data_IF_467165403326
#
_entry.id   IF_467165403326
#
_cell.length_a   1.000
_cell.length_b   1.000
_cell.length_c   1.000
_cell.angle_alpha   90.00
_cell.angle_beta   90.00
_cell.angle_gamma   90.00
#
_symmetry.space_group_name_H-M   'P 1'
#
loop_
_entity.id
_entity.type
_entity.pdbx_description
1 polymer ?
#
# COMPACT_ATOMS: atom_id res chain seq x y z
N UNK A 1 -69.65 23.30 3.07
CA UNK A 1 -68.91 24.44 3.42
C UNK A 1 -67.50 23.47 3.74
N UNK A 2 -67.04 22.99 3.01
CA UNK A 2 -65.49 22.95 3.37
C UNK A 2 -64.62 24.25 3.22
N UNK A 3 -64.17 24.93 4.43
CA UNK A 3 -63.58 25.89 4.54
C UNK A 3 -62.21 26.06 3.28
N UNK A 4 -61.92 27.48 2.92
CA UNK A 4 -60.68 27.99 2.62
C UNK A 4 -59.22 27.58 2.86
N UNK A 5 -59.25 26.72 4.30
CA UNK A 5 -58.50 26.96 5.11
C UNK A 5 -57.26 25.31 5.18
N UNK A 6 -57.88 24.37 4.13
CA UNK A 6 -56.85 23.52 3.99
C UNK A 6 -56.24 23.17 2.44
N UNK A 7 -56.28 24.34 2.25
CA UNK A 7 -55.02 24.76 0.93
C UNK A 7 -54.36 25.66 1.14
N UNK A 8 -53.82 26.33 2.20
CA UNK A 8 -52.83 26.83 2.46
C UNK A 8 -52.01 26.25 3.76
N UNK A 9 -51.88 24.94 3.76
CA UNK A 9 -50.99 23.87 4.75
C UNK A 9 -50.56 22.89 4.03
N UNK A 10 -50.37 22.72 2.93
CA UNK A 10 -49.20 22.13 2.27
C UNK A 10 -48.31 22.63 1.26
N UNK A 11 -48.30 23.93 1.19
CA UNK A 11 -47.47 24.29 0.68
C UNK A 11 -45.90 25.53 1.31
N UNK A 12 -45.75 23.91 2.63
CA UNK A 12 -44.18 24.23 3.30
C UNK A 12 -43.89 23.41 4.02
N UNK A 13 -43.37 21.89 2.92
CA UNK A 13 -42.54 21.40 3.87
C UNK A 13 -42.05 20.50 2.19
N UNK A 14 -41.89 20.71 1.55
CA UNK A 14 -41.35 20.40 0.17
C UNK A 14 -40.40 21.56 -0.53
N UNK A 15 -39.30 22.17 0.18
CA UNK A 15 -38.11 22.82 -0.39
C UNK A 15 -37.51 21.59 -1.46
N UNK A 16 -38.14 21.22 -1.95
CA UNK A 16 -37.73 20.60 -3.18
C UNK A 16 -36.53 21.11 -3.35
N UNK A 17 -34.99 20.98 -3.05
CA UNK A 17 -33.82 22.09 -3.18
C UNK A 17 -34.37 21.50 -4.89
N UNK A 18 -33.20 22.56 -5.36
CA UNK A 18 -33.81 23.14 -6.92
C UNK A 18 -32.57 21.69 -7.76
N UNK A 19 -32.41 20.83 -8.47
CA UNK A 19 -31.49 19.93 -8.78
C UNK A 19 -30.03 20.17 -8.58
N UNK A 20 -29.46 19.16 -7.90
CA UNK A 20 -28.08 20.06 -7.19
C UNK A 20 -27.21 20.08 -8.33
N UNK A 21 -26.43 21.32 -8.86
CA UNK A 21 -25.31 21.66 -9.99
C UNK A 21 -24.12 20.71 -9.65
N UNK A 22 -22.95 20.18 -10.61
CA UNK A 22 -21.93 19.56 -10.80
C UNK A 22 -20.99 20.30 -9.64
N UNK A 23 -20.94 21.45 -9.42
CA UNK A 23 -20.21 22.53 -8.59
C UNK A 23 -20.39 21.43 -6.88
N UNK A 24 -22.08 22.19 -6.67
CA UNK A 24 -22.32 21.24 -5.47
C UNK A 24 -22.12 19.82 -5.17
N UNK A 25 -22.22 18.77 -6.09
CA UNK A 25 -21.63 17.26 -6.26
C UNK A 25 -20.22 17.53 -5.95
N UNK A 26 -19.33 18.78 -6.43
CA UNK A 26 -18.08 18.06 -6.39
C UNK A 26 -17.44 19.14 -4.88
N UNK A 27 -18.29 19.86 -4.56
CA UNK A 27 -17.76 20.28 -2.92
C UNK A 27 -18.02 19.19 -2.49
N UNK A 28 -19.12 18.54 -1.96
CA UNK A 28 -19.72 17.68 -0.99
C UNK A 28 -18.54 16.06 -1.26
N UNK A 29 -18.01 15.83 -2.52
CA UNK A 29 -17.08 14.77 -2.83
C UNK A 29 -15.67 15.37 -2.26
N UNK A 30 -15.46 16.76 -1.91
CA UNK A 30 -14.10 17.32 -1.39
C UNK A 30 -14.11 17.05 -0.23
N UNK A 31 -15.44 17.37 0.47
CA UNK A 31 -15.75 17.46 1.82
C UNK A 31 -16.23 16.02 2.32
N UNK A 32 -16.23 15.14 1.73
CA UNK A 32 -16.27 13.40 2.02
C UNK A 32 -14.82 13.36 2.10
N UNK A 33 -13.84 13.57 0.95
CA UNK A 33 -12.53 13.51 1.07
C UNK A 33 -11.91 13.37 2.37
N UNK A 34 -12.20 15.09 2.70
CA UNK A 34 -11.20 15.47 4.18
C UNK A 34 -12.32 14.71 5.58
N UNK A 35 -13.47 14.23 5.52
CA UNK A 35 -13.89 13.22 6.23
C UNK A 35 -13.36 11.78 6.30
N UNK A 36 -12.67 11.56 5.16
CA UNK A 36 -12.41 10.42 5.03
C UNK A 36 -12.48 9.52 4.47
N UNK A 37 -13.85 10.28 3.59
CA UNK A 37 -14.92 8.81 3.40
C UNK A 37 -15.06 9.25 1.96
N UNK A 38 -13.79 7.91 1.26
CA UNK A 38 -13.66 7.91 -0.11
C UNK A 38 -14.77 7.38 -0.59
N UNK A 39 -15.64 6.38 0.01
CA UNK A 39 -16.79 6.07 -1.03
C UNK A 39 -17.74 6.81 -1.13
N UNK A 40 -18.05 7.51 -0.14
CA UNK A 40 -18.89 8.79 -0.12
C UNK A 40 -18.30 10.08 -1.38
N UNK A 41 -17.36 10.27 -1.06
CA UNK A 41 -16.32 11.23 -2.54
C UNK A 41 -16.15 10.55 -3.72
N UNK A 42 -16.28 8.94 -3.82
CA UNK A 42 -16.35 8.77 -5.33
C UNK A 42 -17.63 8.99 -5.83
N UNK A 43 -18.64 8.10 -5.34
CA UNK A 43 -20.33 9.01 -6.01
C UNK A 43 -20.94 10.28 -5.84
N UNK A 44 -20.22 11.37 -5.22
CA UNK A 44 -20.19 12.61 -5.36
C UNK A 44 -19.75 13.11 -6.74
N UNK A 45 -18.30 12.49 -6.99
CA UNK A 45 -17.44 12.89 -8.10
C UNK A 45 -18.14 12.87 -9.41
N UNK A 46 -18.37 11.01 -9.22
CA UNK A 46 -19.18 10.55 -10.42
C UNK A 46 -20.45 11.58 -10.61
N UNK A 47 -21.33 12.02 -10.10
CA UNK A 47 -22.60 12.96 -9.89
C UNK A 47 -21.82 14.14 -10.95
N UNK A 48 -20.90 14.58 -10.15
CA UNK A 48 -20.37 16.14 -10.41
C UNK A 48 -20.35 15.99 -12.30
N UNK A 49 -19.21 14.46 -12.29
CA UNK A 49 -18.69 14.46 -13.86
C UNK A 49 -19.95 14.03 -14.59
N UNK A 50 -21.02 13.30 -14.34
CA UNK A 50 -21.73 13.21 -15.11
C UNK A 50 -22.90 14.75 -15.66
N UNK A 51 -22.71 15.38 -14.49
CA UNK A 51 -23.70 17.02 -14.84
C UNK A 51 -22.65 17.70 -16.09
N UNK A 52 -21.23 17.48 -15.49
CA UNK A 52 -19.86 18.43 -16.15
C UNK A 52 -18.83 17.03 -16.50
N UNK A 53 -18.53 16.82 -17.49
CA UNK A 53 -17.27 15.36 -17.51
C UNK A 53 -16.67 16.20 -18.39
N UNK A 54 -16.23 17.49 -17.94
CA UNK A 54 -15.13 17.96 -18.34
C UNK A 54 -14.45 18.89 -17.47
N UNK A 55 -14.60 18.99 -16.02
CA UNK A 55 -14.27 19.29 -14.79
C UNK A 55 -12.91 19.21 -14.25
N UNK A 56 -11.78 19.67 -14.61
CA UNK A 56 -10.44 18.71 -14.09
C UNK A 56 -10.37 18.66 -12.35
N UNK A 57 -11.09 19.62 -11.78
CA UNK A 57 -10.83 19.49 -10.65
C UNK A 57 -12.20 18.56 -9.73
N UNK A 58 -12.86 18.16 -10.42
CA UNK A 58 -13.82 16.76 -10.31
C UNK A 58 -13.20 15.56 -10.78
N UNK A 59 -12.13 15.46 -11.81
CA UNK A 59 -11.97 14.38 -12.36
C UNK A 59 -10.05 14.22 -11.29
N UNK A 60 -9.82 15.22 -10.41
CA UNK A 60 -8.26 15.00 -9.81
C UNK A 60 -9.33 14.59 -8.51
N UNK A 61 -10.56 15.23 -8.21
CA UNK A 61 -11.55 14.41 -6.62
C UNK A 61 -11.51 12.99 -6.74
N UNK A 62 -12.24 12.60 -8.16
CA UNK A 62 -12.56 11.32 -8.54
C UNK A 62 -11.50 10.36 -8.49
N UNK A 63 -10.10 10.51 -8.94
CA UNK A 63 -9.33 9.78 -9.09
C UNK A 63 -8.58 9.91 -7.58
N UNK A 64 -8.39 10.51 -7.03
CA UNK A 64 -7.96 10.64 -5.35
C UNK A 64 -9.37 9.88 -4.80
N UNK A 65 -10.33 9.77 -4.81
CA UNK A 65 -11.19 9.03 -4.00
C UNK A 65 -10.79 7.64 -4.25
N UNK A 66 -10.82 7.43 -6.10
CA UNK A 66 -10.65 6.07 -6.12
C UNK A 66 -9.13 5.56 -6.16
N UNK A 67 -8.09 6.23 -5.66
CA UNK A 67 -6.74 6.16 -5.39
C UNK A 67 -6.76 5.48 -3.70
N UNK A 68 -7.70 5.91 -2.85
CA UNK A 68 -8.48 5.78 -1.49
C UNK A 68 -9.02 4.58 -1.25
N UNK A 69 -9.53 4.31 -2.31
CA UNK A 69 -10.07 2.44 -2.44
C UNK A 69 -9.52 1.87 -3.26
N UNK A 70 -8.71 1.85 -3.54
CA UNK A 70 -7.33 0.94 -4.28
C UNK A 70 -8.24 0.42 -5.61
N UNK A 71 -8.68 1.29 -6.27
CA UNK A 71 -8.87 1.40 -7.29
C UNK A 71 -7.72 1.75 -8.60
N UNK A 72 -6.59 1.39 -8.42
CA UNK A 72 -5.53 2.15 -9.15
C UNK A 72 -5.84 2.74 -10.78
N UNK A 73 -6.19 1.81 -11.08
CA UNK A 73 -7.08 2.09 -12.87
C UNK A 73 -7.85 3.31 -13.34
N UNK A 74 -8.84 3.58 -12.28
CA UNK A 74 -10.00 4.26 -12.49
C UNK A 74 -8.82 5.46 -12.18
N UNK A 75 -8.37 5.76 -11.00
CA UNK A 75 -7.26 6.80 -10.61
C UNK A 75 -6.06 7.22 -11.47
N UNK A 76 -5.71 6.66 -12.17
CA UNK A 76 -4.38 6.82 -13.21
C UNK A 76 -5.50 7.27 -14.34
N UNK A 77 -6.65 7.08 -15.31
CA UNK A 77 -7.22 7.41 -15.96
C UNK A 77 -7.76 8.92 -15.84
N UNK A 78 -8.72 8.94 -14.49
CA UNK A 78 -9.05 10.37 -13.73
C UNK A 78 -8.22 11.24 -13.60
N UNK A 79 -6.98 11.10 -13.28
CA UNK A 79 -5.73 11.82 -12.90
C UNK A 79 -5.28 12.69 -14.66
N UNK A 80 -5.01 11.53 -15.69
CA UNK A 80 -4.69 11.98 -16.46
C UNK A 80 -5.79 12.57 -17.35
N UNK A 81 -6.94 12.05 -17.21
CA UNK A 81 -7.99 12.93 -17.78
C UNK A 81 -8.00 14.34 -17.22
N UNK A 82 -7.85 14.65 -16.26
CA UNK A 82 -7.48 16.07 -15.22
C UNK A 82 -6.16 17.06 -15.85
N UNK A 83 -4.92 16.06 -15.92
CA UNK A 83 -3.98 16.34 -16.71
C UNK A 83 -4.15 17.08 -17.95
N UNK A 84 -5.12 16.52 -18.86
CA UNK A 84 -5.46 16.62 -20.41
C UNK A 84 -6.45 17.86 -20.39
N UNK A 85 -7.05 18.36 -19.39
CA UNK A 85 -7.78 19.65 -19.47
C UNK A 85 -7.09 20.44 -19.02
N UNK A 86 -6.03 20.56 -17.73
CA UNK A 86 -5.55 21.64 -16.98
C UNK A 86 -4.26 20.43 -16.84
N UNK A 87 -3.58 21.44 -17.79
CA UNK A 87 -1.80 20.69 -17.75
C UNK A 87 -0.67 20.93 -16.49
N UNK A 88 -1.32 22.41 -15.90
CA UNK A 88 -0.87 23.04 -14.90
C UNK A 88 -1.41 22.33 -13.11
N UNK A 89 -2.21 21.63 -13.67
CA UNK A 89 -2.62 20.90 -12.14
C UNK A 89 -2.05 19.98 -11.42
N UNK A 90 -1.10 20.60 -10.66
CA UNK A 90 0.52 19.70 -10.67
C UNK A 90 -0.25 18.78 -8.99
N UNK A 91 -1.51 18.73 -8.19
CA UNK A 91 -1.79 17.49 -7.51
C UNK A 91 -2.25 16.79 -8.39
N UNK A 92 -2.37 16.83 -9.76
CA UNK A 92 -2.94 15.68 -10.57
C UNK A 92 -1.92 14.67 -11.02
N UNK A 93 -0.58 15.59 -11.03
CA UNK A 93 0.72 15.25 -11.49
C UNK A 93 1.35 14.41 -10.28
N UNK A 94 1.29 15.46 -9.48
CA UNK A 94 1.91 14.22 -7.85
C UNK A 94 1.02 13.50 -7.91
N UNK A 95 0.13 13.42 -7.55
CA UNK A 95 -0.64 11.45 -7.28
C UNK A 95 -0.60 10.11 -8.46
N UNK A 96 -0.28 11.54 -9.59
CA UNK A 96 -0.38 10.60 -11.09
C UNK A 96 0.81 9.48 -11.03
N UNK A 97 1.78 10.68 -10.89
CA UNK A 97 3.92 9.60 -10.67
C UNK A 97 3.78 8.91 -9.84
N UNK A 98 3.28 9.04 -8.00
CA UNK A 98 3.36 8.44 -7.54
C UNK A 98 3.05 7.03 -7.51
N UNK A 99 1.63 6.97 -8.18
CA UNK A 99 1.10 5.51 -8.61
C UNK A 99 1.92 4.96 -9.53
N UNK A 100 1.99 5.87 -10.76
CA UNK A 100 2.92 5.32 -11.83
C UNK A 100 4.21 4.35 -11.26
N UNK A 101 4.76 5.43 -10.49
CA UNK A 101 5.77 4.64 -9.50
C UNK A 101 5.60 3.65 -9.05
N UNK A 102 4.55 3.49 -8.17
CA UNK A 102 3.88 2.01 -7.70
C UNK A 102 3.59 1.13 -8.04
N UNK A 103 3.46 1.28 -9.12
CA UNK A 103 2.81 0.34 -10.32
C UNK A 103 3.83 0.14 -11.31
N UNK A 104 5.41 0.22 -10.85
CA UNK A 104 6.44 -0.32 -11.29
C UNK A 104 7.13 0.83 -12.70
N UNK A 105 5.99 1.56 -13.24
CA UNK A 105 6.20 2.41 -14.38
C UNK A 105 6.55 3.31 -14.18
N UNK A 106 8.62 3.07 -13.80
CA UNK A 106 9.13 4.20 -13.27
C UNK A 106 9.22 5.59 -14.66
N UNK A 107 9.20 4.81 -15.79
CA UNK A 107 9.42 6.16 -17.01
C UNK A 107 8.21 6.41 -16.67
N UNK A 108 6.86 6.56 -16.96
CA UNK A 108 5.66 6.97 -16.96
C UNK A 108 5.96 7.84 -15.73
N UNK A 109 6.04 7.68 -14.81
CA UNK A 109 6.26 9.07 -13.68
C UNK A 109 7.33 9.70 -13.72
N UNK A 110 8.74 9.45 -14.45
CA UNK A 110 9.57 10.38 -14.60
C UNK A 110 8.13 11.66 -15.33
N UNK A 111 8.19 11.27 -17.02
CA UNK A 111 7.50 11.43 -17.88
C UNK A 111 6.39 13.05 -17.22
N UNK A 112 5.62 12.22 -16.57
CA UNK A 112 4.56 12.97 -15.67
C UNK A 112 5.09 14.43 -14.81
N UNK A 113 6.30 13.85 -14.09
CA UNK A 113 6.77 14.88 -13.56
C UNK A 113 7.66 15.89 -14.46
N UNK A 114 8.34 15.81 -15.68
CA UNK A 114 8.56 16.73 -16.20
C UNK A 114 7.97 17.44 -17.13
N UNK A 115 6.56 17.13 -17.58
CA UNK A 115 5.52 17.52 -18.30
C UNK A 115 5.05 18.45 -16.89
N UNK A 116 4.59 18.31 -15.52
CA UNK A 116 4.47 19.07 -14.79
C UNK A 116 5.02 20.34 -14.59
N UNK A 117 6.33 20.26 -14.34
CA UNK A 117 7.60 20.93 -13.90
C UNK A 117 7.91 21.93 -15.16
N UNK A 118 7.53 21.89 -16.36
CA UNK A 118 7.00 22.97 -17.40
C UNK A 118 5.98 23.77 -17.13
N UNK A 119 5.37 24.09 -16.43
CA UNK A 119 3.83 24.54 -15.80
C UNK A 119 4.46 25.15 -14.47
N UNK A 120 5.17 23.79 -13.79
CA UNK A 120 5.88 24.19 -11.95
C UNK A 120 6.76 24.39 -12.23
N UNK A 121 7.75 25.26 -12.39
CA UNK A 121 9.45 24.93 -12.33
C UNK A 121 9.92 25.29 -11.12
N UNK A 122 9.87 25.81 -10.53
CA UNK A 122 9.30 25.83 -9.01
C UNK A 122 9.46 25.34 -7.80
N UNK A 123 8.67 24.14 -8.15
CA UNK A 123 7.64 23.24 -7.25
C UNK A 123 9.23 22.49 -7.07
N UNK A 124 9.71 22.32 -5.50
CA UNK A 124 10.95 21.44 -5.15
C UNK A 124 10.43 20.26 -4.76
N UNK A 125 9.17 19.91 -4.43
CA UNK A 125 8.95 18.16 -4.38
C UNK A 125 9.03 17.65 -5.65
N UNK A 126 8.35 17.90 -6.91
CA UNK A 126 8.70 17.59 -8.45
C UNK A 126 9.98 17.33 -8.65
N UNK A 127 10.83 18.31 -8.45
CA UNK A 127 12.58 18.27 -8.47
C UNK A 127 13.30 17.65 -7.75
N UNK A 128 12.85 17.66 -6.55
CA UNK A 128 13.60 16.30 -5.74
C UNK A 128 13.23 14.69 -6.27
N UNK A 129 11.78 14.68 -6.49
CA UNK A 129 11.15 13.05 -6.46
C UNK A 129 12.02 12.81 -8.36
N UNK A 130 11.63 13.56 -9.36
CA UNK A 130 12.07 13.51 -10.94
C UNK A 130 13.57 12.98 -10.53
N UNK A 131 14.21 13.89 -10.03
CA UNK A 131 15.83 13.41 -9.56
C UNK A 131 16.69 12.48 -9.11
N UNK A 132 15.15 12.31 -8.17
CA UNK A 132 16.14 10.42 -7.52
C UNK A 132 15.51 9.40 -8.87
N UNK A 133 13.88 9.88 -9.28
CA UNK A 133 13.96 8.64 -10.08
C UNK A 133 14.43 9.02 -11.49
N UNK A 134 15.14 9.62 -12.48
CA UNK A 134 16.05 9.82 -13.22
C UNK A 134 17.59 9.07 -12.85
N UNK A 135 17.61 9.34 -11.57
CA UNK A 135 19.06 8.48 -10.64
C UNK A 135 19.14 7.07 -10.98
N UNK A 136 17.33 7.04 -10.31
CA UNK A 136 16.75 4.89 -10.23
C UNK A 136 16.93 4.67 -11.66
N UNK A 137 16.44 5.13 -12.61
CA UNK A 137 16.26 5.06 -14.18
C UNK A 137 17.54 4.30 -14.56
N UNK A 138 18.60 5.28 -14.42
CA UNK A 138 20.23 5.55 -14.84
C UNK A 138 20.79 4.12 -14.02
N UNK A 139 21.15 3.93 -12.94
CA UNK A 139 20.71 2.34 -12.47
C UNK A 139 20.54 1.60 -12.98
N UNK A 140 19.15 1.28 -13.12
CA UNK A 140 18.30 0.67 -14.03
C UNK A 140 18.84 -0.21 -15.32
N UNK A 141 19.16 1.34 -16.20
CA UNK A 141 19.23 0.65 -17.93
C UNK A 141 20.67 0.17 -17.78
N UNK A 142 21.67 0.34 -16.97
CA UNK A 142 22.82 -0.65 -16.66
C UNK A 142 22.98 -2.09 -16.14
N UNK A 143 21.60 -2.79 -15.33
CA UNK A 143 21.27 -3.92 -14.97
C UNK A 143 21.16 -4.73 -15.90
N UNK A 144 21.58 -5.73 -15.29
CA UNK A 144 21.25 -6.67 -16.69
C UNK A 144 20.01 -7.79 -16.07
N UNK A 145 19.19 -8.59 -16.38
CA UNK A 145 17.70 -9.20 -15.71
C UNK A 145 17.67 -10.38 -15.94
N UNK A 146 17.20 -11.23 -15.39
CA UNK A 146 16.88 -12.65 -15.01
C UNK A 146 15.50 -12.88 -15.14
N UNK A 147 14.81 -13.25 -16.25
CA UNK A 147 13.53 -14.00 -15.77
C UNK A 147 13.27 -15.06 -15.27
N UNK A 148 12.56 -15.32 -14.40
CA UNK A 148 12.00 -16.70 -13.43
C UNK A 148 10.30 -16.62 -13.77
N UNK A 149 9.65 -17.66 -13.11
CA UNK A 149 8.67 -18.30 -13.19
C UNK A 149 7.51 -17.05 -12.74
N UNK A 150 7.63 -16.35 -11.52
CA UNK A 150 7.03 -15.35 -10.77
C UNK A 150 7.55 -13.90 -10.74
N UNK A 151 9.03 -14.38 -11.03
CA UNK A 151 10.34 -13.12 -10.61
C UNK A 151 10.75 -12.42 -11.97
N UNK A 152 11.21 -11.52 -12.02
CA UNK A 152 12.06 -11.22 -12.83
C UNK A 152 13.23 -9.75 -11.82
N UNK A 153 14.64 -10.77 -11.84
CA UNK A 153 15.46 -9.91 -11.32
C UNK A 153 16.29 -9.40 -11.90
N UNK A 154 16.73 -8.35 -11.60
CA UNK A 154 17.61 -7.02 -11.43
C UNK A 154 18.82 -7.00 -10.92
N UNK A 155 20.09 -6.90 -11.61
CA UNK A 155 21.29 -7.07 -11.23
C UNK A 155 22.47 -6.29 -12.20
N UNK A 156 23.69 -6.09 -11.20
CA UNK A 156 24.49 -4.87 -11.96
C UNK A 156 25.18 -5.42 -13.59
N UNK A 157 25.60 -6.75 -13.48
CA UNK A 157 26.23 -7.30 -14.34
C UNK A 157 27.07 -8.92 -14.40
N UNK A 158 26.84 -9.32 -15.58
CA UNK A 158 27.29 -10.83 -15.79
C UNK A 158 28.21 -11.14 -13.75
N UNK A 159 29.27 -10.38 -13.37
CA UNK A 159 29.53 -11.25 -11.93
C UNK A 159 28.39 -11.85 -10.83
N UNK A 160 27.56 -11.50 -10.71
CA UNK A 160 26.17 -11.67 -9.74
C UNK A 160 25.11 -12.33 -10.66
N UNK A 161 25.52 -12.60 -11.20
CA UNK A 161 24.23 -13.75 -12.44
C UNK A 161 24.11 -14.95 -11.69
N UNK A 162 25.23 -15.40 -10.69
CA UNK A 162 25.39 -16.61 -9.79
C UNK A 162 24.19 -16.35 -8.50
N UNK A 163 24.41 -14.67 -7.95
CA UNK A 163 23.79 -14.76 -6.60
C UNK A 163 22.02 -14.40 -7.50
N UNK A 164 21.80 -13.83 -8.54
CA UNK A 164 20.61 -13.66 -9.08
C UNK A 164 19.94 -15.08 -9.32
N UNK A 165 20.94 -16.29 -9.91
CA UNK A 165 20.21 -17.53 -9.96
C UNK A 165 20.14 -18.39 -8.59
N UNK A 166 20.50 -17.82 -7.27
CA UNK A 166 20.46 -18.08 -6.13
C UNK A 166 19.29 -17.64 -5.23
N UNK A 167 19.60 -16.20 -5.44
CA UNK A 167 17.89 -15.51 -5.21
C UNK A 167 16.80 -15.54 -6.08
N UNK A 168 16.74 -16.53 -7.18
CA UNK A 168 15.63 -16.23 -8.03
C UNK A 168 14.87 -17.96 -7.22
N UNK A 169 16.23 -18.67 -7.21
CA UNK A 169 15.27 -20.54 -6.57
C UNK A 169 15.33 -19.90 -4.72
N UNK A 170 15.73 -19.00 -3.91
CA UNK A 170 15.10 -18.99 -2.79
C UNK A 170 13.56 -18.20 -2.68
N UNK A 171 13.43 -17.13 -3.54
CA UNK A 171 11.89 -16.71 -3.54
C UNK A 171 10.96 -17.33 -4.51
N UNK A 172 11.35 -18.68 -5.52
CA UNK A 172 10.69 -19.44 -5.51
C UNK A 172 10.15 -20.55 -4.61
N UNK A 173 10.56 -21.13 -3.79
CA UNK A 173 10.47 -21.86 -2.57
C UNK A 173 9.87 -20.79 -1.75
N UNK A 174 10.54 -19.77 -1.08
CA UNK A 174 9.62 -18.59 -0.37
C UNK A 174 8.10 -18.66 -0.99
N UNK A 175 8.02 -18.66 -2.38
CA UNK A 175 6.90 -18.34 -2.99
C UNK A 175 5.76 -19.39 -2.55
N UNK A 176 6.27 -20.64 -3.35
CA UNK A 176 4.94 -21.68 -2.99
C UNK A 176 4.68 -22.06 -1.28
N UNK A 177 6.20 -22.07 -0.18
CA UNK A 177 5.65 -21.77 1.16
C UNK A 177 4.81 -20.95 1.38
N UNK A 178 4.98 -19.37 1.51
CA UNK A 178 4.20 -18.53 1.73
C UNK A 178 2.81 -18.42 1.70
N UNK A 179 2.80 -18.29 -0.12
CA UNK A 179 1.39 -18.02 -0.83
C UNK A 179 0.66 -19.30 -0.46
N UNK A 180 1.24 -20.98 0.06
CA UNK A 180 0.24 -21.66 0.36
C UNK A 180 -0.11 -21.51 1.79
N UNK A 181 0.89 -20.89 2.32
CA UNK A 181 0.35 -20.81 3.88
C UNK A 181 -0.74 -19.77 4.11
N UNK A 182 -0.43 -18.07 3.22
CA UNK A 182 -1.76 -17.73 3.31
C UNK A 182 -2.80 -17.87 2.53
N UNK A 183 -2.57 -18.84 1.25
CA UNK A 183 -3.67 -19.25 0.54
C UNK A 183 -3.75 -18.11 -0.97
N UNK A 184 -3.20 -17.58 -1.20
CA UNK A 184 -2.66 -16.43 -1.47
C UNK A 184 -0.97 -16.08 -2.44
N UNK A 185 -1.52 -15.53 -3.86
CA UNK A 185 -0.02 -15.20 -4.60
C UNK A 185 -0.23 -13.75 -5.28
N UNK A 186 0.78 -13.39 -5.25
CA UNK A 186 0.73 -11.90 -6.21
C UNK A 186 0.38 -12.33 -7.34
N UNK A 187 -0.43 -11.44 -8.19
CA UNK A 187 -1.07 -11.81 -9.21
C UNK A 187 -0.03 -11.32 -10.42
N UNK A 188 0.30 -10.49 -10.12
CA UNK A 188 1.71 -9.85 -11.17
C UNK A 188 2.92 -10.57 -10.85
N UNK A 189 4.01 -10.47 -11.95
CA UNK A 189 5.42 -10.86 -12.14
C UNK A 189 6.18 -9.63 -10.69
N UNK A 190 6.76 -10.47 -10.07
CA UNK A 190 7.13 -9.29 -8.69
C UNK A 190 8.75 -8.88 -9.68
N UNK A 191 8.83 -7.72 -9.66
CA UNK A 191 10.30 -7.33 -9.71
C UNK A 191 11.35 -7.20 -8.83
N UNK A 192 12.59 -7.89 -8.88
CA UNK A 192 13.35 -7.68 -7.62
C UNK A 192 14.95 -7.15 -8.12
N UNK A 193 15.39 -6.09 -7.10
CA UNK A 193 16.25 -5.32 -7.65
C UNK A 193 17.33 -5.50 -6.77
N UNK A 194 18.62 -6.06 -6.99
CA UNK A 194 19.49 -6.51 -6.11
C UNK A 194 20.82 -5.47 -6.60
N UNK A 195 20.69 -4.53 -5.84
CA UNK A 195 21.83 -3.22 -5.38
C UNK A 195 22.95 -3.45 -4.69
N UNK A 196 24.15 -2.88 -5.23
CA UNK A 196 25.13 -2.40 -4.01
C UNK A 196 24.20 -1.61 -2.63
N UNK A 197 25.28 -1.96 -1.44
CA UNK A 197 24.43 -1.25 0.05
C UNK A 197 24.81 0.30 -0.13
N UNK A 198 25.71 1.00 -1.17
CA UNK A 198 25.37 2.17 -1.59
C UNK A 198 24.50 2.35 -2.69
N UNK A 199 23.90 1.91 -3.60
CA UNK A 199 23.01 1.75 -3.99
C UNK A 199 22.10 1.95 -3.44
N UNK A 200 21.69 1.28 -3.07
CA UNK A 200 20.19 1.07 -1.99
C UNK A 200 19.82 2.14 -1.21
N UNK A 201 21.31 2.49 -0.36
CA UNK A 201 21.12 3.54 0.78
C UNK A 201 20.69 4.92 -0.04
N UNK A 202 21.43 5.34 -1.30
CA UNK A 202 21.29 6.53 -2.29
C UNK A 202 19.73 6.27 -2.81
N UNK A 203 19.03 5.18 -3.64
CA UNK A 203 18.21 4.83 -4.11
C UNK A 203 16.34 5.05 -3.15
N UNK A 204 17.16 3.97 -1.83
CA UNK A 204 15.55 3.87 -1.27
C UNK A 204 15.41 5.03 -0.06
N UNK A 205 16.75 6.22 0.06
CA UNK A 205 16.97 6.43 1.25
C UNK A 205 16.78 6.01 2.61
N UNK A 206 17.18 4.33 2.87
CA UNK A 206 16.80 3.74 4.24
C UNK A 206 17.70 3.72 5.17
N UNK A 207 18.05 3.72 6.09
CA UNK A 207 19.04 3.29 6.79
C UNK A 207 19.76 1.99 6.79
N UNK A 208 20.93 1.91 7.06
CA UNK A 208 21.62 1.40 6.19
C UNK A 208 21.70 -0.19 6.98
N UNK A 209 20.76 -0.26 7.71
CA UNK A 209 20.62 -1.56 8.39
C UNK A 209 19.34 -2.20 7.74
N UNK A 210 18.28 -1.48 7.13
CA UNK A 210 17.45 -1.80 6.28
C UNK A 210 17.83 -3.71 5.69
N UNK A 211 16.95 -4.30 6.20
CA UNK A 211 17.86 -5.88 5.18
C UNK A 211 17.14 -5.74 3.72
N UNK A 212 16.32 -4.56 3.62
CA UNK A 212 15.46 -5.10 2.21
C UNK A 212 14.26 -4.10 2.23
N UNK A 213 13.50 -3.53 1.02
CA UNK A 213 12.25 -3.01 1.24
C UNK A 213 11.61 -3.66 0.04
N UNK A 214 9.98 -3.55 -0.16
CA UNK A 214 9.35 -3.71 -0.61
C UNK A 214 8.23 -2.24 -0.89
N UNK A 215 8.22 -1.79 -1.80
CA UNK A 215 7.43 -0.58 -2.83
C UNK A 215 6.67 -0.40 -3.96
N UNK A 216 6.34 -1.93 -3.64
CA UNK A 216 5.51 -2.72 -5.61
C UNK A 216 6.78 -3.51 -5.83
N UNK A 217 8.30 -3.37 -6.05
CA UNK A 217 9.13 -4.04 -5.96
C UNK A 217 10.08 -4.51 -4.52
N UNK A 218 10.47 -5.81 -5.04
CA UNK A 218 11.59 -6.53 -3.79
C UNK A 218 13.21 -5.55 -3.85
N UNK A 219 13.43 -5.14 -3.03
CA UNK A 219 14.87 -3.84 -3.39
C UNK A 219 15.98 -5.08 -2.15
N UNK A 220 16.91 -5.46 -2.21
CA UNK A 220 17.79 -6.26 -1.80
C UNK A 220 19.18 -5.23 -1.69
N UNK A 221 19.62 -4.82 -0.52
CA UNK A 221 21.11 -4.62 -0.44
C UNK A 221 22.06 -6.11 -0.66
N UNK A 222 22.80 -6.18 -1.38
CA UNK A 222 23.64 -7.12 -1.90
C UNK A 222 25.43 -6.37 -1.94
N UNK A 223 26.31 -7.73 -1.15
CA UNK A 223 27.51 -6.88 -1.24
C UNK A 223 28.53 -8.02 -0.35
N UNK A 224 29.56 -8.74 -0.46
CA UNK A 224 30.40 -9.06 0.00
C UNK A 224 30.21 -10.72 0.33
N UNK A 225 30.68 -11.54 1.29
CA UNK A 225 29.97 -12.60 2.14
C UNK A 225 28.77 -12.61 2.40
N UNK A 226 27.63 -12.66 1.77
CA UNK A 226 26.21 -12.72 2.13
C UNK A 226 26.00 -14.49 2.78
N UNK A 227 25.09 -14.38 4.05
CA UNK A 227 24.73 -15.64 4.54
C UNK A 227 23.44 -16.07 3.92
N UNK A 228 23.27 -17.34 3.10
CA UNK A 228 22.33 -17.44 2.49
C UNK A 228 21.40 -17.72 3.74
N UNK A 229 20.80 -17.93 4.90
CA UNK A 229 19.94 -17.88 5.32
C UNK A 229 19.35 -16.38 6.14
N UNK A 230 20.20 -15.08 6.20
CA UNK A 230 19.86 -14.10 6.53
C UNK A 230 19.20 -13.64 4.94
N UNK A 231 19.72 -13.94 4.01
CA UNK A 231 19.50 -13.43 2.72
C UNK A 231 18.04 -14.04 2.23
N UNK A 232 17.68 -15.33 2.47
CA UNK A 232 16.71 -15.86 2.04
C UNK A 232 15.45 -15.66 3.73
N UNK A 233 15.90 -15.21 4.37
CA UNK A 233 15.26 -14.27 5.25
C UNK A 233 14.49 -12.90 4.87
N UNK A 234 15.45 -11.76 4.58
CA UNK A 234 14.65 -10.45 4.07
C UNK A 234 14.20 -11.40 2.72
N UNK A 235 14.67 -12.11 1.59
CA UNK A 235 13.72 -12.52 0.86
C UNK A 235 12.27 -12.66 1.07
N UNK A 236 12.07 -14.00 2.08
CA UNK A 236 10.86 -13.98 2.55
C UNK A 236 10.02 -12.86 3.03
N UNK A 237 10.51 -12.28 4.21
CA UNK A 237 10.12 -10.77 4.59
C UNK A 237 9.24 -10.11 3.87
N UNK A 238 10.22 -9.47 2.49
CA UNK A 238 9.60 -8.72 1.66
C UNK A 238 8.61 -9.45 0.47
N UNK A 239 9.01 -10.83 0.41
CA UNK A 239 7.39 -11.42 -0.49
C UNK A 239 6.80 -11.03 0.42
N UNK A 240 6.80 -11.69 1.67
CA UNK A 240 5.40 -11.54 2.48
C UNK A 240 4.47 -9.97 2.12
N UNK A 241 5.27 -8.92 1.94
CA UNK A 241 4.96 -7.65 2.29
C UNK A 241 3.75 -7.69 0.60
N UNK A 242 4.34 -8.14 -0.71
CA UNK A 242 4.04 -8.46 -2.08
C UNK A 242 2.99 -9.43 -2.26
N UNK A 243 2.42 -10.28 -1.07
CA UNK A 243 1.14 -10.30 -0.95
C UNK A 243 0.36 -10.26 -0.54
N UNK A 244 0.42 -9.82 0.55
CA UNK A 244 -0.49 -9.03 1.56
C UNK A 244 -0.75 -7.83 0.46
N UNK A 245 0.01 -7.16 -0.03
CA UNK A 245 -0.43 -6.27 -1.01
C UNK A 245 -1.05 -6.24 -1.80
N UNK A 246 -1.51 -7.74 -2.73
CA UNK A 246 -2.11 -8.17 -3.09
C UNK A 246 -3.13 -8.46 -3.01
N UNK A 247 -3.67 -8.79 -1.66
CA UNK A 247 -4.98 -9.28 -1.40
C UNK A 247 -5.87 -8.05 -0.98
N UNK A 248 -4.73 -7.16 -0.47
CA UNK A 248 -5.21 -5.60 0.58
C UNK A 248 -4.01 -4.47 0.38
N UNK A 249 -4.49 -4.03 -0.72
CA UNK A 249 -3.28 -2.46 -0.66
C UNK A 249 -3.63 -1.59 0.23
N UNK A 250 -4.62 -1.69 0.96
CA UNK A 250 -4.15 -0.51 1.76
C UNK A 250 -5.39 -1.05 3.24
N UNK A 251 -5.43 -0.42 4.46
CA UNK A 251 -6.58 -1.17 5.39
C UNK A 251 -5.76 -2.12 6.36
N UNK A 252 -4.51 -2.64 6.28
CA UNK A 252 -3.76 -3.24 7.14
C UNK A 252 -3.20 -2.57 7.67
N UNK A 253 -3.20 -2.74 9.32
CA UNK A 253 -2.34 -2.60 10.44
C UNK A 253 -0.72 -3.00 10.47
N UNK A 254 0.02 -1.96 10.71
CA UNK A 254 1.40 -1.74 10.57
C UNK A 254 1.82 -3.49 11.61
N UNK A 255 1.20 -3.45 12.44
CA UNK A 255 1.39 -5.01 13.44
C UNK A 255 1.28 -6.08 12.58
N UNK A 256 -0.19 -5.93 11.98
CA UNK A 256 -0.70 -7.33 10.78
C UNK A 256 0.34 -7.57 9.78
N UNK A 257 1.01 -6.49 9.10
CA UNK A 257 1.70 -6.38 8.14
C UNK A 257 3.42 -6.71 8.49
N UNK A 258 3.80 -6.58 9.48
CA UNK A 258 4.90 -6.52 9.72
C UNK A 258 5.09 -8.37 10.59
N UNK A 259 4.15 -7.99 11.02
CA UNK A 259 3.62 -9.22 12.28
C UNK A 259 4.00 -10.85 11.67
N UNK A 260 3.28 -10.68 9.86
CA UNK A 260 2.96 -11.89 8.79
C UNK A 260 4.44 -12.07 8.32
N UNK A 261 5.16 -10.65 7.97
CA UNK A 261 6.61 -10.55 7.42
C UNK A 261 7.34 -11.26 8.39
N UNK A 262 7.43 -11.22 9.95
CA UNK A 262 8.61 -12.03 10.61
C UNK A 262 8.02 -13.39 10.84
N UNK A 263 7.23 -13.39 10.48
CA UNK A 263 6.44 -14.97 10.92
C UNK A 263 6.89 -15.63 9.72
N UNK A 264 7.11 -15.39 8.34
CA UNK A 264 7.41 -15.83 7.43
C UNK A 264 8.70 -16.23 7.24
N UNK A 265 9.70 -15.34 7.73
CA UNK A 265 11.04 -15.49 7.63
C UNK A 265 11.25 -16.63 8.17
N UNK A 266 10.56 -17.19 9.42
CA UNK A 266 10.89 -18.53 10.05
C UNK A 266 11.05 -19.43 8.83
N UNK A 267 12.14 -20.52 8.66
CA UNK A 267 12.38 -21.44 8.10
C UNK A 267 12.16 -22.68 9.11
N UNK A 268 11.88 -23.85 9.06
CA UNK A 268 11.70 -25.50 9.49
C UNK A 268 10.64 -25.37 10.92
N UNK A 269 11.60 -26.44 12.32
CA UNK A 269 10.95 -26.05 13.47
C UNK A 269 11.49 -25.23 14.43
N UNK A 270 12.30 -24.17 14.02
CA UNK A 270 12.55 -23.41 14.79
C UNK A 270 10.94 -22.40 15.64
N UNK A 271 10.54 -23.10 16.48
CA UNK A 271 9.85 -22.49 17.28
C UNK A 271 10.43 -21.78 18.67
N UNK A 272 10.89 -21.44 18.78
CA UNK A 272 11.39 -20.56 19.83
C UNK A 272 10.33 -19.32 20.58
N UNK A 273 10.08 -18.93 21.24
CA UNK A 273 9.15 -17.40 21.79
C UNK A 273 9.54 -16.12 20.45
N UNK A 274 8.53 -15.63 20.28
CA UNK A 274 9.13 -14.78 19.32
C UNK A 274 9.58 -13.38 20.35
N UNK A 275 8.84 -13.06 21.73
CA UNK A 275 9.51 -12.18 22.76
C UNK A 275 9.25 -12.85 24.07
N UNK A 276 10.85 -12.35 25.07
CA UNK A 276 10.58 -12.95 26.03
C UNK A 276 9.47 -12.55 26.89
N UNK A 277 8.70 -13.64 27.77
CA UNK A 277 7.85 -13.86 28.63
C UNK A 277 7.52 -12.35 29.90
N UNK A 278 8.74 -11.79 30.43
CA UNK A 278 8.59 -10.94 31.24
C UNK A 278 8.94 -9.27 30.56
N UNK A 279 8.33 -9.03 28.76
CA UNK A 279 8.87 -7.84 28.57
C UNK A 279 7.64 -7.26 28.77
N UNK A 280 7.61 -5.69 28.50
CA UNK A 280 6.23 -4.92 28.32
C UNK A 280 6.04 -5.21 27.29
N UNK A 281 4.44 -5.18 26.97
CA UNK A 281 3.63 -5.17 25.81
C UNK A 281 3.60 -3.63 25.23
N UNK A 282 3.74 -3.44 24.23
CA UNK A 282 3.34 -1.94 23.50
C UNK A 282 2.03 -2.56 22.88
N UNK A 283 0.81 -1.25 23.47
CA UNK A 283 -0.46 -1.32 23.23
C UNK A 283 -0.40 -1.60 21.46
N UNK A 284 -0.94 -2.99 20.82
CA UNK A 284 -1.66 -3.42 19.35
C UNK A 284 -1.85 -2.19 18.47
N UNK A 285 -3.21 -1.35 19.34
CA UNK A 285 -3.32 -0.01 18.90
C UNK A 285 -2.69 1.06 18.35
N UNK A 286 -1.44 1.10 19.70
CA UNK A 286 0.29 2.00 18.93
C UNK A 286 0.64 1.65 17.94
N UNK A 287 0.63 0.10 17.79
CA UNK A 287 1.25 -0.54 16.71
C UNK A 287 0.98 -0.74 15.27
N UNK A 288 -0.74 0.30 14.76
CA UNK A 288 -1.44 -0.06 13.52
C UNK A 288 -1.05 1.14 13.50
N UNK A 289 -0.19 1.91 13.77
CA UNK A 289 0.27 3.25 13.03
C UNK A 289 2.20 2.47 12.53
N UNK A 290 2.51 3.49 11.75
CA UNK A 290 3.84 3.38 10.97
C UNK A 290 5.10 3.22 12.41
N UNK A 291 6.17 2.29 12.90
CA UNK A 291 6.91 2.29 13.77
C UNK A 291 7.87 3.40 13.76
N UNK A 292 8.01 4.26 12.85
CA UNK A 292 9.08 5.33 12.58
C UNK A 292 8.86 6.21 13.91
N UNK A 293 10.02 6.21 14.42
CA UNK A 293 9.99 7.07 15.72
C UNK A 293 10.21 6.22 16.99
N UNK A 294 9.92 5.08 16.54
CA UNK A 294 10.54 4.29 17.65
C UNK A 294 12.15 4.13 18.27
N UNK A 295 12.04 3.71 19.31
CA UNK A 295 14.16 3.51 19.25
C UNK A 295 14.49 1.98 19.15
N UNK A 296 15.25 2.03 18.55
CA UNK A 296 15.99 0.26 18.23
C UNK A 296 15.68 -0.77 18.88
N UNK A 297 15.35 -0.66 20.06
CA UNK A 297 15.39 -0.96 21.33
C UNK A 297 13.27 -1.75 21.36
N UNK A 298 12.81 -0.44 20.84
CA UNK A 298 11.14 -0.49 21.04
C UNK A 298 10.86 -0.73 19.51
N UNK A 299 11.64 -0.76 18.52
CA UNK A 299 11.23 -1.20 17.00
C UNK A 299 11.25 -2.51 17.06
N UNK A 300 12.49 -3.66 18.00
CA UNK A 300 12.69 -4.69 17.55
C UNK A 300 11.65 -5.28 18.78
N UNK A 301 11.07 -5.01 19.40
CA UNK A 301 9.89 -5.24 20.44
C UNK A 301 8.94 -5.27 19.79
N UNK A 302 8.64 -4.28 19.39
CA UNK A 302 6.95 -4.07 18.01
C UNK A 302 6.99 -4.99 16.81
N UNK A 303 8.14 -5.39 16.47
CA UNK A 303 8.16 -6.56 15.29
C UNK A 303 8.06 -7.99 16.41
N UNK A 304 8.85 -8.23 17.39
CA UNK A 304 8.65 -9.18 18.10
C UNK A 304 6.81 -9.37 18.14
N UNK A 305 6.33 -9.11 18.68
CA UNK A 305 5.09 -8.37 19.59
C UNK A 305 4.38 -8.61 18.20
N UNK A 306 4.44 -7.91 17.10
CA UNK A 306 3.55 -8.06 15.89
C UNK A 306 3.29 -9.38 15.78
N UNK A 307 4.77 -10.19 15.35
CA UNK A 307 4.63 -11.79 15.30
C UNK A 307 3.44 -12.06 16.11
N UNK A 308 4.07 -12.08 17.30
CA UNK A 308 3.39 -12.89 18.44
C UNK A 308 1.45 -12.97 18.20
N UNK A 309 1.52 -11.36 18.06
CA UNK A 309 -0.29 -10.76 17.93
C UNK A 309 -0.74 -11.72 16.59
N UNK A 310 0.27 -11.53 15.55
CA UNK A 310 -0.34 -12.60 14.42
C UNK A 310 -0.32 -13.97 14.58
N UNK A 311 0.48 -14.63 15.64
CA UNK A 311 0.60 -16.09 15.60
C UNK A 311 -1.09 -16.49 16.21
N UNK A 312 -1.16 -15.64 17.20
CA UNK A 312 -2.50 -15.54 18.53
C UNK A 312 -3.66 -15.57 17.44
N UNK A 313 -3.60 -14.45 16.18
CA UNK A 313 -4.25 -14.41 15.26
C UNK A 313 -5.12 -16.10 14.35
N UNK A 314 -3.96 -15.94 13.88
CA UNK A 314 -3.68 -17.89 13.71
C UNK A 314 -4.53 -18.61 14.32
N UNK A 315 -3.87 -18.79 15.38
CA UNK A 315 -4.48 -19.77 16.78
C UNK A 315 -5.73 -19.64 16.96
N UNK A 316 -6.19 -18.52 17.04
CA UNK A 316 -7.41 -18.70 17.38
C UNK A 316 -8.70 -18.55 16.12
N UNK A 317 -8.49 -17.95 15.07
CA UNK A 317 -9.04 -17.78 14.04
C UNK A 317 -9.41 -19.10 13.26
N UNK A 318 -7.77 -19.77 13.05
CA UNK A 318 -7.54 -20.96 12.56
C UNK A 318 -7.09 -21.24 10.84
N UNK A 319 -6.88 -22.32 9.98
CA UNK A 319 -6.31 -21.82 9.10
C UNK A 319 -6.60 -20.93 7.80
N UNK A 320 -7.63 -20.45 8.00
CA UNK A 320 -8.48 -19.53 6.92
C UNK A 320 -8.17 -18.09 7.33
N UNK A 321 -8.17 -17.71 8.59
CA UNK A 321 -8.19 -16.71 9.07
C UNK A 321 -7.65 -15.41 8.73
N UNK A 322 -6.09 -15.03 8.21
CA UNK A 322 -5.31 -14.16 7.62
C UNK A 322 -6.06 -14.32 5.97
N UNK A 323 -6.19 -15.03 5.19
CA UNK A 323 -6.74 -14.81 3.87
C UNK A 323 -8.16 -14.08 3.99
N UNK A 324 -8.68 -14.30 5.17
CA UNK A 324 -10.56 -14.42 5.52
C UNK A 324 -10.10 -12.66 5.21
N UNK A 325 -9.09 -12.58 6.41
CA UNK A 325 -9.12 -11.38 6.85
C UNK A 325 -8.35 -9.95 6.06
N UNK A 326 -7.35 -10.28 5.09
CA UNK A 326 -7.00 -9.65 4.25
C UNK A 326 -8.14 -9.22 2.75
N UNK A 327 -8.47 -10.45 3.08
CA UNK A 327 -9.76 -10.11 1.30
C UNK A 327 -10.97 -9.04 1.90
N UNK A 328 -11.22 -9.25 3.58
CA UNK A 328 -12.32 -8.58 3.42
C UNK A 328 -11.90 -7.41 3.66
N UNK A 329 -10.60 -6.82 3.98
CA UNK A 329 -10.40 -5.29 4.27
C UNK A 329 -9.58 -4.89 2.81
N UNK A 330 -8.86 -5.61 2.05
CA UNK A 330 -9.24 -5.42 0.33
C UNK A 330 -10.20 -5.26 -0.04
N UNK A 331 -11.57 -5.71 0.37
CA UNK A 331 -12.79 -5.66 -0.06
C UNK A 331 -13.03 -4.37 0.32
N UNK A 332 -12.47 -3.65 1.44
CA UNK A 332 -13.26 -1.91 2.17
C UNK A 332 -13.74 -2.38 3.34
N UNK A 333 -14.08 -3.41 3.94
CA UNK A 333 -14.67 -3.43 5.33
C UNK A 333 -13.75 -2.88 5.98
N UNK A 334 -14.02 -2.09 6.95
CA UNK A 334 -13.20 -1.53 8.25
C UNK A 334 -12.75 -2.42 8.79
N UNK A 335 -11.47 -2.04 9.66
CA UNK A 335 -10.38 -3.36 9.93
C UNK A 335 -11.27 -4.43 11.00
N UNK A 336 -11.99 -3.71 12.32
CA UNK A 336 -12.84 -4.28 13.07
C UNK A 336 -13.65 -5.43 12.68
N UNK A 337 -14.46 -5.22 11.84
CA UNK A 337 -15.36 -5.44 10.85
C UNK A 337 -14.89 -7.17 10.29
N UNK A 338 -13.80 -6.53 9.58
CA UNK A 338 -13.29 -8.00 8.80
C UNK A 338 -12.48 -8.73 9.92
N UNK A 339 -11.66 -8.46 10.96
CA UNK A 339 -10.86 -8.88 11.88
C UNK A 339 -12.31 -10.00 12.38
N UNK A 340 -13.33 -9.40 13.03
CA UNK A 340 -14.56 -9.97 13.18
C UNK A 340 -14.98 -11.55 12.97
N UNK A 341 -15.35 -10.68 12.00
CA UNK A 341 -15.83 -11.73 10.63
C UNK A 341 -14.70 -12.63 10.47
N UNK A 342 -13.54 -12.76 10.21
CA UNK A 342 -11.79 -13.54 9.81
C UNK A 342 -11.91 -14.54 11.21
N UNK A 343 -11.92 -13.71 12.42
CA UNK A 343 -11.62 -14.77 13.60
C UNK A 343 -12.85 -14.99 14.59
N UNK A 344 -14.01 -14.62 13.72
CA UNK A 344 -15.18 -14.72 14.57
C UNK A 344 -15.12 -14.29 16.29
N UNK A 345 -14.62 -13.14 16.80
CA UNK A 345 -14.17 -12.85 17.45
C UNK A 345 -13.78 -11.26 17.23
N UNK A 346 -14.95 -10.21 18.37
CA UNK A 346 -14.63 -9.19 18.04
C UNK A 346 -12.97 -8.59 18.55
N UNK A 347 -12.51 -7.42 17.42
CA UNK A 347 -11.38 -7.38 17.96
C UNK A 347 -11.02 -6.14 19.01
N UNK A 348 -12.04 -5.77 19.62
CA UNK A 348 -11.81 -5.26 21.04
C UNK A 348 -11.56 -6.23 22.20
N UNK A 349 -12.32 -7.52 21.81
CA UNK A 349 -11.93 -8.78 22.80
C UNK A 349 -10.43 -8.99 22.66
N UNK A 350 -10.57 -9.72 21.45
CA UNK A 350 -8.91 -10.28 21.11
C UNK A 350 -7.85 -8.48 21.63
N UNK A 351 -7.82 -7.56 21.61
CA UNK A 351 -7.10 -6.62 22.63
C UNK A 351 -7.22 -7.02 23.66
N UNK A 352 -8.08 -7.24 24.29
CA UNK A 352 -8.02 -7.46 25.96
C UNK A 352 -7.88 -8.04 26.38
N UNK A 353 -7.63 -9.72 25.46
CA UNK A 353 -7.21 -10.88 26.02
C UNK A 353 -6.19 -11.14 25.62
N UNK A 354 -5.17 -10.03 24.78
CA UNK A 354 -3.88 -9.85 24.67
C UNK A 354 -2.91 -8.86 25.76
N UNK A 355 -3.65 -8.16 26.25
CA UNK A 355 -2.90 -7.59 27.48
C UNK A 355 -3.58 -8.38 28.88
N UNK A 356 -3.88 -9.22 28.66
CA UNK A 356 -4.40 -10.07 30.09
C UNK A 356 -3.10 -11.10 30.09
#
# INVERSE_FOLDING_TARGET
MLSLATLLSVWLAAQVAGPRTAAQWSTDGWQALRAGNAEAAARAFDEALRLDARDPLSMLGAGVAAHLRGRTDDARQDLAGALRLQPALTAASLLLGEILYRETDLQGAIAVYEQALAYAPANAQLTTKLEAWRREAAVHDSFSQRIASHFTIMFEGPPDQPLAARVAEMLESAYWRIGGAIGAYPRDVVPVVLYSKEQFRDVTQSPGWAGGMFDGRIRVPVGGKIDDSDLERVLAHELTHAIVRGLSPRGVPQWLNEGLAVLFERTGAVRGPLRAPDTPLIPLTRLERSFTGLSTADARLAYAESAQATQRVIDVGGPMAIYNLLTNIGAGLPFDAAFERAVLMPYAEFLKNWTE
#
